data_IF_966178352555
#
_entry.id   IF_966178352555
#
_cell.length_a   1.000
_cell.length_b   1.000
_cell.length_c   1.000
_cell.angle_alpha   90.00
_cell.angle_beta   90.00
_cell.angle_gamma   90.00
#
_symmetry.space_group_name_H-M   'P 1'
#
loop_
_entity.id
_entity.type
_entity.pdbx_description
1 polymer ?
#
# COMPACT_ATOMS: atom_id res chain seq x y z
N UNK A 1 8.80 0.44 -17.50
CA UNK A 1 8.95 -0.25 -16.27
C UNK A 1 7.79 0.40 -15.63
N UNK A 2 6.72 -0.88 -15.37
CA UNK A 2 5.71 -0.34 -14.31
C UNK A 2 5.93 -0.98 -13.26
N UNK A 3 5.46 -0.27 -11.49
CA UNK A 3 5.29 -1.09 -10.64
C UNK A 3 3.98 -0.42 -9.76
N UNK A 4 4.20 -1.34 -8.53
CA UNK A 4 3.03 -0.97 -8.07
C UNK A 4 3.42 -0.52 -6.74
N UNK A 5 3.07 0.74 -6.35
CA UNK A 5 3.39 1.38 -5.12
C UNK A 5 2.79 1.05 -4.06
N UNK A 6 2.59 0.41 -2.97
CA UNK A 6 1.77 0.11 -1.78
C UNK A 6 1.59 1.02 -0.84
N UNK A 7 0.40 1.85 -0.18
CA UNK A 7 0.50 2.71 0.63
C UNK A 7 -0.03 2.01 1.68
N UNK A 8 0.43 2.39 3.20
CA UNK A 8 -0.23 1.96 4.38
C UNK A 8 -0.68 3.16 5.16
N UNK A 9 -1.54 2.81 6.06
CA UNK A 9 -1.91 4.23 7.20
C UNK A 9 -3.12 3.24 7.99
N UNK A 10 -2.47 4.10 9.47
CA UNK A 10 -3.40 3.47 10.80
C UNK A 10 -4.92 4.22 10.69
N UNK A 11 -5.89 3.08 10.91
CA UNK A 11 -6.68 3.59 10.88
C UNK A 11 -6.89 4.58 12.65
N UNK A 12 -8.02 4.99 12.74
CA UNK A 12 -9.07 6.19 11.21
C UNK A 12 -8.65 6.90 10.37
N UNK A 13 -7.77 7.38 11.23
CA UNK A 13 -6.98 9.10 10.28
C UNK A 13 -5.64 8.95 9.94
N UNK A 14 -4.83 8.22 10.12
CA UNK A 14 -3.49 8.33 10.57
C UNK A 14 -3.16 8.70 8.60
N UNK A 15 -1.76 8.94 8.40
CA UNK A 15 -1.12 9.74 6.94
C UNK A 15 -0.96 8.49 6.52
N UNK A 16 -1.37 8.45 5.04
CA UNK A 16 -0.45 7.53 4.40
C UNK A 16 0.73 7.57 3.81
N UNK A 17 1.58 6.39 4.13
CA UNK A 17 2.95 6.11 4.20
C UNK A 17 3.32 5.24 2.73
N UNK A 18 4.65 5.54 2.09
CA UNK A 18 4.57 4.42 1.01
C UNK A 18 5.23 2.93 1.83
N UNK A 19 4.61 1.88 1.74
CA UNK A 19 5.06 0.63 2.30
C UNK A 19 5.99 0.03 1.67
N UNK A 20 5.69 -0.18 0.56
CA UNK A 20 7.27 -0.87 -0.02
C UNK A 20 6.37 -0.57 -1.98
N UNK A 21 7.72 -1.09 -2.80
CA UNK A 21 7.21 -0.68 -4.29
C UNK A 21 7.09 -2.32 -5.22
N UNK A 22 6.39 -2.97 -5.49
CA UNK A 22 6.29 -3.90 -6.16
C UNK A 22 6.65 -3.62 -7.56
N UNK A 23 7.38 -4.51 -8.75
CA UNK A 23 7.05 -4.93 -9.57
C UNK A 23 6.36 -5.96 -10.17
N UNK A 24 5.85 -7.24 -9.47
CA UNK A 24 4.70 -8.12 -9.97
C UNK A 24 3.12 -7.59 -9.32
N UNK A 25 2.31 -8.30 -9.40
CA UNK A 25 1.27 -7.81 -8.87
C UNK A 25 0.61 -8.91 -7.41
N UNK A 26 1.97 -9.26 -6.79
CA UNK A 26 1.56 -10.16 -5.48
C UNK A 26 2.88 -9.65 -4.64
N UNK A 27 2.81 -9.26 -3.50
CA UNK A 27 4.10 -8.92 -2.66
C UNK A 27 3.65 -9.28 -1.07
N UNK A 28 4.65 -10.09 -0.15
CA UNK A 28 4.50 -10.19 1.23
C UNK A 28 5.01 -9.13 1.61
N UNK A 29 4.25 -8.22 2.93
CA UNK A 29 4.61 -7.40 3.72
C UNK A 29 5.52 -8.53 5.16
N UNK A 30 6.11 -8.23 5.27
CA UNK A 30 6.70 -8.88 6.72
C UNK A 30 6.78 -7.93 7.78
N UNK A 31 6.87 -7.97 9.01
CA UNK A 31 7.00 -6.91 10.33
C UNK A 31 5.60 -5.82 10.78
N UNK A 32 4.96 -6.16 10.35
CA UNK A 32 3.57 -5.43 10.66
C UNK A 32 3.45 -5.59 12.13
N UNK A 33 3.15 -4.55 13.24
CA UNK A 33 2.65 -4.51 14.22
C UNK A 33 1.10 -4.87 14.84
N UNK A 34 1.59 -6.24 15.68
CA UNK A 34 0.12 -6.97 15.77
C UNK A 34 -1.05 -6.21 16.77
N UNK A 35 -2.62 -6.47 15.95
CA UNK A 35 -2.89 -5.78 16.70
C UNK A 35 -3.41 -4.17 15.96
N UNK A 36 -2.73 -3.86 15.36
CA UNK A 36 -2.94 -2.73 14.82
C UNK A 36 -3.74 -2.60 13.29
N UNK A 37 -5.09 -2.39 13.41
CA UNK A 37 -5.80 -1.76 12.07
C UNK A 37 -5.04 -0.86 11.06
N UNK A 38 -4.60 -1.50 9.89
CA UNK A 38 -4.24 -0.89 8.94
C UNK A 38 -5.21 -0.69 7.82
N UNK A 39 -4.96 0.06 6.85
CA UNK A 39 -5.28 0.53 5.50
C UNK A 39 -4.62 0.20 4.83
N UNK A 40 -4.90 -0.30 3.44
CA UNK A 40 -3.56 -0.64 2.29
C UNK A 40 -4.17 0.25 1.18
N UNK A 41 -3.81 0.55 0.07
CA UNK A 41 -4.20 0.98 -1.30
C UNK A 41 -2.41 1.04 -1.56
N UNK A 42 -3.09 0.53 -3.26
CA UNK A 42 -1.85 0.41 -4.69
C UNK A 42 -2.32 1.33 -5.20
N UNK A 43 -1.06 1.94 -5.79
CA UNK A 43 -1.19 3.12 -6.82
C UNK A 43 -0.11 2.47 -8.21
N UNK A 44 -0.77 2.68 -8.97
CA UNK A 44 0.07 2.08 -10.53
C UNK A 44 1.09 3.02 -10.72
N UNK A 45 2.57 2.98 -11.57
CA UNK A 45 3.82 3.67 -11.31
C UNK A 45 4.19 3.06 -12.65
N UNK A 46 4.04 4.11 -13.53
CA UNK A 46 4.84 4.08 -14.69
C UNK A 46 5.56 5.39 -15.35
N UNK A 47 5.80 5.50 -16.95
CA UNK A 47 6.98 6.39 -17.19
C UNK A 47 6.36 7.83 -17.19
N UNK A 48 4.74 7.55 -17.01
CA UNK A 48 3.65 8.64 -17.20
C UNK A 48 3.95 9.65 -15.87
N UNK A 49 4.06 8.84 -14.60
CA UNK A 49 4.21 8.97 -13.22
C UNK A 49 3.08 8.06 -12.40
N UNK A 50 2.42 8.39 -11.37
CA UNK A 50 1.56 7.99 -10.45
C UNK A 50 -0.12 7.89 -10.78
N UNK A 51 -0.51 6.65 -10.95
CA UNK A 51 -2.52 7.03 -11.31
C UNK A 51 -3.06 6.99 -9.98
N UNK A 52 -3.97 7.01 -10.19
CA UNK A 52 -5.49 6.90 -9.43
C UNK A 52 -4.76 5.92 -8.10
N UNK A 53 -4.57 6.14 -6.83
CA UNK A 53 -5.18 4.96 -6.33
C UNK A 53 -6.26 4.10 -5.80
N UNK A 54 -6.32 2.82 -5.57
CA UNK A 54 -6.98 2.15 -5.61
C UNK A 54 -8.10 1.97 -4.70
N UNK A 55 -9.24 0.83 -4.57
CA UNK A 55 -10.07 0.76 -3.32
C UNK A 55 -9.40 0.67 -2.20
N UNK A 56 -9.39 1.00 -0.80
CA UNK A 56 -8.64 0.54 0.29
C UNK A 56 -9.51 -1.02 1.06
N UNK A 57 -8.29 -1.58 1.31
CA UNK A 57 -8.33 -2.73 2.04
C UNK A 57 -8.50 -2.53 3.35
N UNK A 58 -8.96 -3.50 4.13
CA UNK A 58 -8.39 -3.26 5.92
C UNK A 58 -7.91 -4.23 6.12
N UNK A 59 -6.42 -4.53 7.17
CA UNK A 59 -6.84 -5.59 7.46
C UNK A 59 -5.76 -5.28 8.92
N UNK A 60 -6.06 -6.88 9.73
CA UNK A 60 -5.18 -6.70 10.98
C UNK A 60 -4.19 -7.77 10.79
N UNK A 61 -3.27 -7.43 11.76
CA UNK A 61 -2.21 -8.79 12.10
C UNK A 61 -2.42 -9.77 13.38
#
# INVERSE_FOLDING_TARGET
>A
MAAYKIQRRERPEGPWTDATLAIESEITLSDQTRGTEWEYRIIAVNKAGEGVPSNTVMAVL
#
